data_IF_049628687004
#
_entry.id   IF_049628687004
#
_cell.length_a   1.000
_cell.length_b   1.000
_cell.length_c   1.000
_cell.angle_alpha   90.00
_cell.angle_beta   90.00
_cell.angle_gamma   90.00
#
_symmetry.space_group_name_H-M   'P 1'
#
loop_
_entity.id
_entity.type
_entity.pdbx_description
1 polymer ?
#
# COMPACT_ATOMS: atom_id res chain seq x y z
N UNK A 1 -43.09 -17.53 15.11
CA UNK A 1 -41.73 -18.60 13.86
C UNK A 1 -40.71 -17.25 14.23
N UNK A 2 -39.54 -17.28 15.19
CA UNK A 2 -38.40 -16.66 15.44
C UNK A 2 -37.27 -17.51 16.42
N UNK A 3 -36.46 -18.08 15.83
CA UNK A 3 -35.18 -18.25 16.86
C UNK A 3 -34.58 -19.29 16.21
N UNK A 4 -33.97 -19.53 14.87
CA UNK A 4 -33.11 -20.69 14.48
C UNK A 4 -32.38 -19.93 13.40
N UNK A 5 -32.46 -18.85 13.25
CA UNK A 5 -31.04 -18.50 12.07
C UNK A 5 -29.99 -17.73 13.04
N UNK A 6 -29.53 -17.42 14.00
CA UNK A 6 -28.54 -16.37 15.30
C UNK A 6 -27.97 -18.08 15.06
N UNK A 7 -27.94 -19.04 15.96
CA UNK A 7 -27.45 -19.63 16.30
C UNK A 7 -26.07 -20.72 15.61
N UNK A 8 -26.65 -21.18 14.43
CA UNK A 8 -25.96 -21.82 13.13
C UNK A 8 -24.85 -20.44 13.11
N UNK A 9 -24.59 -19.22 12.59
CA UNK A 9 -23.83 -17.93 11.86
C UNK A 9 -22.81 -18.07 13.37
N UNK A 10 -23.06 -18.12 14.55
CA UNK A 10 -22.16 -17.77 15.82
C UNK A 10 -21.47 -19.09 16.11
N UNK A 11 -21.63 -20.43 15.76
CA UNK A 11 -20.87 -21.73 15.81
C UNK A 11 -20.11 -21.67 14.98
N UNK A 12 -20.45 -21.01 13.32
CA UNK A 12 -19.41 -20.98 12.52
C UNK A 12 -18.44 -20.34 12.27
N UNK A 13 -18.52 -18.93 12.69
CA UNK A 13 -17.63 -17.85 13.56
C UNK A 13 -16.55 -18.12 14.66
N UNK A 14 -17.14 -18.98 15.38
CA UNK A 14 -16.14 -19.52 16.09
C UNK A 14 -15.04 -20.61 15.87
N UNK A 15 -15.79 -21.41 15.15
CA UNK A 15 -14.71 -22.64 14.43
C UNK A 15 -13.37 -22.27 13.41
N UNK A 16 -14.06 -21.02 12.71
CA UNK A 16 -13.04 -20.25 11.61
C UNK A 16 -12.16 -19.44 12.72
N UNK A 17 -12.34 -18.63 13.67
CA UNK A 17 -11.51 -17.87 14.64
C UNK A 17 -10.60 -19.00 15.39
N UNK A 18 -10.66 -20.25 15.78
CA UNK A 18 -10.10 -21.39 16.47
C UNK A 18 -9.21 -21.75 15.15
N UNK A 19 -9.40 -22.27 14.22
CA UNK A 19 -8.46 -22.40 13.17
C UNK A 19 -7.55 -21.33 13.16
N UNK A 20 -7.85 -19.97 12.61
CA UNK A 20 -6.63 -18.70 12.67
C UNK A 20 -6.09 -18.90 14.15
N UNK A 21 -6.80 -18.99 15.22
CA UNK A 21 -5.82 -18.75 16.22
C UNK A 21 -4.59 -19.74 16.27
N UNK A 22 -5.42 -20.79 15.92
CA UNK A 22 -4.18 -22.43 16.18
C UNK A 22 -3.16 -22.15 15.01
N UNK A 23 -3.31 -21.90 13.50
CA UNK A 23 -2.46 -21.63 12.62
C UNK A 23 -1.02 -20.29 13.43
N UNK A 24 -1.92 -18.74 13.57
CA UNK A 24 -0.85 -17.93 14.52
C UNK A 24 -0.13 -18.31 15.35
N UNK A 25 -0.80 -19.10 16.45
CA UNK A 25 0.50 -19.66 17.87
C UNK A 25 1.27 -20.81 16.86
N UNK A 26 0.90 -21.42 15.93
CA UNK A 26 1.73 -21.99 15.53
C UNK A 26 2.76 -21.46 14.18
N UNK A 27 2.58 -20.37 13.98
CA UNK A 27 3.44 -19.29 13.20
C UNK A 27 4.51 -18.67 14.33
N UNK A 28 3.63 -18.27 15.18
CA UNK A 28 4.46 -17.74 16.61
C UNK A 28 5.33 -18.94 17.13
N UNK A 29 4.78 -20.20 17.57
CA UNK A 29 6.04 -21.15 18.07
C UNK A 29 6.86 -21.46 16.75
N UNK A 30 6.76 -21.11 15.45
CA UNK A 30 8.11 -21.25 14.76
C UNK A 30 9.05 -20.04 14.48
N UNK A 31 9.00 -18.89 15.45
CA UNK A 31 9.57 -17.85 15.54
C UNK A 31 9.39 -17.16 13.98
N UNK A 32 8.44 -17.76 12.96
CA UNK A 32 8.54 -16.95 11.92
C UNK A 32 6.98 -15.56 12.44
N UNK A 33 6.19 -15.44 12.89
CA UNK A 33 5.16 -14.47 13.21
C UNK A 33 6.51 -13.07 12.79
N UNK A 34 5.84 -11.69 12.15
CA UNK A 34 6.00 -10.83 12.03
C UNK A 34 5.17 -9.70 12.89
N UNK A 35 6.00 -8.98 13.82
CA UNK A 35 5.05 -8.04 14.52
C UNK A 35 5.05 -6.60 14.07
N UNK A 36 4.13 -6.15 13.81
CA UNK A 36 4.55 -4.45 12.90
C UNK A 36 5.17 -3.70 13.63
N UNK A 37 5.57 -2.60 12.97
CA UNK A 37 5.84 -1.45 13.62
C UNK A 37 5.55 -0.43 12.99
N UNK A 38 4.85 0.51 13.67
CA UNK A 38 4.19 2.02 13.67
C UNK A 38 4.79 2.94 13.13
N UNK A 39 4.79 3.65 11.81
CA UNK A 39 5.48 4.25 11.50
C UNK A 39 5.24 5.40 11.83
N UNK A 40 5.46 7.00 12.52
CA UNK A 40 4.73 8.16 12.72
C UNK A 40 5.03 9.39 11.72
N UNK A 41 6.37 9.31 11.08
CA UNK A 41 6.67 10.26 10.10
C UNK A 41 6.75 9.57 8.31
N UNK A 42 6.58 10.73 7.95
CA UNK A 42 6.82 10.04 5.97
C UNK A 42 8.02 9.35 6.12
N UNK A 43 8.29 8.91 5.30
CA UNK A 43 9.26 7.87 4.85
C UNK A 43 10.69 8.70 4.62
N UNK A 44 11.83 8.37 5.19
CA UNK A 44 12.88 9.18 5.35
C UNK A 44 14.16 8.37 5.84
N UNK A 45 15.24 8.11 5.88
CA UNK A 45 16.56 7.73 6.78
C UNK A 45 16.08 7.69 7.97
N UNK A 46 15.68 8.75 8.70
CA UNK A 46 15.72 8.32 10.11
C UNK A 46 13.89 8.71 10.11
N UNK A 47 13.30 8.04 10.80
CA UNK A 47 11.92 8.14 11.26
C UNK A 47 11.69 7.72 12.92
N UNK A 48 10.72 8.32 13.02
CA UNK A 48 10.00 7.61 14.51
C UNK A 48 9.49 6.71 14.58
N UNK A 49 9.38 5.90 15.17
CA UNK A 49 8.67 4.33 15.16
C UNK A 49 8.65 3.58 16.48
N UNK A 50 7.13 3.72 17.01
CA UNK A 50 6.23 3.21 17.64
C UNK A 50 6.97 1.33 17.89
N UNK A 51 7.27 0.87 18.51
CA UNK A 51 7.27 -0.62 18.95
C UNK A 51 7.90 -1.11 20.22
N UNK A 52 7.19 -2.02 21.09
CA UNK A 52 6.32 -2.60 20.80
C UNK A 52 4.71 -1.60 20.77
N UNK A 53 3.84 -2.20 20.37
CA UNK A 53 2.47 -1.37 20.09
C UNK A 53 2.26 -0.55 22.03
N UNK A 54 2.08 0.93 21.95
CA UNK A 54 2.04 1.51 22.84
C UNK A 54 3.41 1.90 23.87
N UNK A 55 4.00 1.42 23.10
CA UNK A 55 5.59 2.21 23.72
C UNK A 55 5.87 3.47 22.98
N UNK A 56 6.26 4.27 23.89
CA UNK A 56 6.78 5.90 23.13
C UNK A 56 7.96 5.28 21.49
N UNK A 57 7.41 6.25 20.88
CA UNK A 57 8.05 6.38 19.43
C UNK A 57 9.49 6.62 19.62
N UNK A 58 10.45 5.84 19.05
CA UNK A 58 12.15 6.81 18.97
C UNK A 58 12.29 6.79 17.65
N UNK A 59 13.40 7.45 17.67
CA UNK A 59 14.14 7.66 16.52
C UNK A 59 14.86 6.72 15.92
N UNK A 60 15.05 6.10 14.30
CA UNK A 60 15.88 4.98 14.39
C UNK A 60 16.17 5.35 12.90
N UNK A 61 16.92 4.43 12.11
CA UNK A 61 17.89 4.90 10.63
C UNK A 61 16.85 3.24 10.41
N UNK A 62 16.12 4.16 9.15
CA UNK A 62 15.28 2.93 7.86
C UNK A 62 16.16 2.50 6.85
N UNK A 63 16.54 1.81 7.36
CA UNK A 63 17.69 0.76 6.40
C UNK A 63 16.65 0.20 5.08
N UNK A 64 15.29 -0.19 5.25
CA UNK A 64 14.78 -1.55 4.46
C UNK A 64 13.48 -0.57 3.93
N UNK A 65 13.29 0.46 3.48
CA UNK A 65 12.54 1.50 3.09
C UNK A 65 12.38 1.51 1.38
N UNK A 66 11.97 0.50 0.54
CA UNK A 66 11.45 0.72 -1.06
C UNK A 66 11.50 2.53 -1.76
N UNK A 67 12.22 3.55 -0.89
CA UNK A 67 13.17 4.80 -0.96
C UNK A 67 14.23 5.41 -1.71
N UNK A 68 14.57 4.27 -2.62
CA UNK A 68 15.83 4.18 -3.18
C UNK A 68 16.79 5.48 -3.67
N UNK A 69 15.35 6.29 -4.23
CA UNK A 69 16.09 7.68 -4.78
C UNK A 69 15.31 8.68 -3.92
N UNK A 70 15.31 8.43 -2.95
CA UNK A 70 14.42 9.47 -1.82
C UNK A 70 13.44 10.28 -2.67
N UNK A 71 12.86 9.74 -3.27
CA UNK A 71 11.65 10.67 -4.07
C UNK A 71 10.10 10.29 -3.23
N UNK A 72 9.85 9.50 -2.05
CA UNK A 72 8.49 9.24 -2.22
C UNK A 72 7.74 10.45 -1.39
N UNK A 73 8.89 11.44 -0.43
CA UNK A 73 8.74 12.78 0.19
C UNK A 73 9.42 13.90 -0.28
N UNK A 74 10.11 14.02 -2.14
CA UNK A 74 11.16 15.03 -2.59
C UNK A 74 9.83 16.06 -2.83
N UNK A 75 9.87 17.69 -2.40
CA UNK A 75 8.86 18.71 -2.53
C UNK A 75 8.83 18.80 -4.07
N UNK A 76 9.64 18.31 -5.31
CA UNK A 76 9.51 18.61 -6.56
C UNK A 76 8.24 17.37 -7.06
N UNK A 77 8.16 16.23 -6.52
CA UNK A 77 7.26 15.24 -6.52
C UNK A 77 5.91 15.27 -5.50
N UNK A 78 6.23 15.95 -5.07
CA UNK A 78 4.57 16.04 -3.77
C UNK A 78 4.22 17.34 -4.62
N UNK A 79 4.80 18.31 -5.18
CA UNK A 79 3.90 19.70 -5.70
C UNK A 79 3.39 19.05 -6.87
N UNK A 80 4.28 17.96 -7.84
CA UNK A 80 2.93 17.56 -8.83
C UNK A 80 2.24 16.79 -8.65
N UNK A 81 1.94 16.19 -7.33
CA UNK A 81 1.46 15.33 -6.84
C UNK A 81 -0.18 16.65 -6.49
N UNK A 82 0.07 17.20 -5.83
CA UNK A 82 -0.93 18.26 -5.66
C UNK A 82 -1.22 18.75 -7.29
N UNK A 83 -0.59 19.32 -8.31
CA UNK A 83 -1.28 19.92 -9.53
C UNK A 83 -1.89 19.35 -10.12
N UNK A 84 -1.40 17.51 -10.32
CA UNK A 84 -2.27 16.38 -10.61
C UNK A 84 -3.63 16.77 -10.13
N UNK A 85 -3.74 16.10 -8.72
CA UNK A 85 -4.81 16.17 -8.22
C UNK A 85 -5.67 17.27 -8.00
N UNK A 86 -5.08 18.83 -7.99
CA UNK A 86 -6.24 19.70 -8.08
C UNK A 86 -6.68 19.78 -9.73
N UNK A 87 -5.66 19.39 -10.70
CA UNK A 87 -6.02 19.33 -12.30
C UNK A 87 -7.31 18.19 -12.65
N UNK A 88 -6.96 16.94 -11.92
CA UNK A 88 -7.99 15.78 -12.43
C UNK A 88 -8.55 15.00 -11.58
N UNK A 89 -8.92 16.12 -10.06
CA UNK A 89 -9.36 15.01 -9.21
C UNK A 89 -8.13 13.70 -8.33
N UNK A 90 -9.17 12.71 -7.30
CA UNK A 90 -8.25 11.54 -6.24
C UNK A 90 -7.65 10.80 -7.87
N UNK A 91 -9.13 10.38 -8.22
CA UNK A 91 -8.75 9.03 -9.02
C UNK A 91 -9.28 9.19 -10.78
N UNK A 92 -8.72 8.56 -11.13
CA UNK A 92 -9.01 8.49 -13.25
C UNK A 92 -10.40 8.05 -13.17
N UNK A 93 -10.52 7.03 -12.10
CA UNK A 93 -11.93 6.24 -12.39
C UNK A 93 -11.87 6.14 -14.30
N UNK A 94 -11.21 5.40 -14.55
CA UNK A 94 -11.33 4.91 -15.78
C UNK A 94 -10.61 3.32 -16.12
N UNK A 95 -11.18 2.50 -16.31
CA UNK A 95 -10.69 1.86 -17.34
C UNK A 95 -10.65 1.75 -18.53
N UNK A 96 -9.18 1.81 -19.18
CA UNK A 96 -8.39 2.98 -20.28
C UNK A 96 -9.44 2.37 -21.58
N UNK A 97 -9.65 1.24 -22.03
CA UNK A 97 -10.20 1.13 -22.71
C UNK A 97 -11.72 0.98 -23.23
N UNK A 98 -12.34 0.96 -21.85
CA UNK A 98 -14.00 1.11 -22.05
C UNK A 98 -13.99 3.23 -21.77
N UNK A 99 -13.13 3.66 -20.88
CA UNK A 99 -13.18 4.78 -20.35
C UNK A 99 -12.95 5.93 -20.94
N UNK A 100 -11.88 5.34 -21.64
CA UNK A 100 -11.10 6.25 -22.45
C UNK A 100 -9.57 6.30 -21.52
N UNK A 101 -8.69 6.76 -22.57
CA UNK A 101 -7.37 7.00 -22.24
C UNK A 101 -7.10 8.34 -21.86
N UNK A 102 -6.61 8.55 -20.32
CA UNK A 102 -6.24 9.72 -20.53
C UNK A 102 -5.04 10.65 -21.27
N UNK A 103 -5.06 11.91 -21.34
CA UNK A 103 -4.07 12.63 -22.26
C UNK A 103 -2.41 12.33 -20.87
N UNK A 104 -2.84 12.52 -19.79
CA UNK A 104 -1.74 11.96 -18.93
C UNK A 104 -1.08 11.17 -19.27
N UNK A 105 -1.66 9.79 -19.10
CA UNK A 105 -1.35 8.41 -19.62
C UNK A 105 -0.35 8.58 -20.81
N UNK A 106 -0.83 8.99 -22.07
CA UNK A 106 -0.14 9.23 -22.99
C UNK A 106 1.01 10.20 -23.23
N UNK A 107 1.06 11.25 -22.12
CA UNK A 107 2.26 11.67 -22.37
C UNK A 107 3.16 11.23 -21.51
N UNK A 108 2.71 10.20 -20.13
CA UNK A 108 3.80 9.85 -19.64
C UNK A 108 4.45 8.17 -20.43
N UNK A 109 3.61 7.93 -21.19
CA UNK A 109 4.38 7.01 -22.30
C UNK A 109 5.24 7.51 -22.84
N UNK A 110 4.56 8.39 -24.13
CA UNK A 110 5.40 9.04 -24.50
C UNK A 110 7.13 9.38 -24.03
N UNK A 111 7.12 10.31 -22.98
CA UNK A 111 8.34 10.91 -21.76
C UNK A 111 8.70 9.24 -21.45
N UNK A 112 8.37 8.16 -21.08
CA UNK A 112 9.00 6.77 -20.73
C UNK A 112 9.78 6.66 -21.75
N UNK A 113 9.22 6.42 -23.03
CA UNK A 113 9.56 6.33 -24.65
C UNK A 113 10.83 6.98 -25.02
N UNK A 114 10.69 7.98 -25.10
CA UNK A 114 12.11 9.18 -25.22
C UNK A 114 13.27 8.52 -24.36
N UNK A 115 12.36 8.64 -23.04
CA UNK A 115 13.95 8.17 -22.10
C UNK A 115 14.38 6.80 -22.41
N UNK A 116 13.65 5.91 -22.10
CA UNK A 116 14.42 4.59 -22.44
C UNK A 116 14.66 4.18 -23.86
N UNK A 117 14.43 4.94 -24.66
CA UNK A 117 14.60 4.82 -25.63
C UNK A 117 14.03 3.42 -26.78
N UNK A 118 13.05 2.96 -26.25
CA UNK A 118 12.19 2.21 -26.72
C UNK A 118 11.53 2.78 -28.07
N UNK A 119 10.60 1.79 -28.79
CA UNK A 119 9.38 1.90 -29.44
C UNK A 119 8.14 2.65 -29.07
N UNK A 120 7.66 1.87 -28.09
CA UNK A 120 6.63 2.17 -27.09
C UNK A 120 6.63 1.64 -25.78
N UNK A 121 5.63 2.90 -24.96
CA UNK A 121 5.56 1.88 -23.23
C UNK A 121 4.29 2.51 -23.37
N UNK A 122 4.06 1.23 -22.04
CA UNK A 122 2.51 0.87 -21.86
C UNK A 122 2.50 0.99 -20.29
N UNK A 123 1.78 1.70 -19.36
CA UNK A 123 1.69 1.90 -18.19
C UNK A 123 0.03 0.56 -17.64
N UNK A 124 1.23 0.08 -16.43
CA UNK A 124 0.21 -0.84 -15.56
C UNK A 124 0.47 -0.60 -14.58
N UNK A 125 -0.78 -0.32 -13.17
CA UNK A 125 -1.35 -0.22 -12.23
C UNK A 125 -0.35 -1.32 -11.92
N UNK A 126 0.30 -2.20 -11.91
CA UNK A 126 1.26 -2.97 -11.07
C UNK A 126 1.87 -3.89 -11.61
N UNK A 127 3.43 -4.50 -10.92
CA UNK A 127 4.33 -5.55 -11.48
C UNK A 127 3.85 -7.14 -11.94
N UNK A 128 2.47 -7.26 -11.55
CA UNK A 128 1.85 -8.64 -11.81
C UNK A 128 1.75 -8.99 -13.09
#
# INVERSE_FOLDING_TARGET
MDGAVTTETAASAATFRDVYRAELDAIRAAGLFKDERFIHDPQGAEIEVEFPAGAAPKKVLNLCANNYLGLSSHPRVVAAAHAGLDKRGYGMSSVRFICGTQDIHRELERRLTEFLGTEETLLFSSCL
#
